data_IF_889703156040
#
_entry.id   IF_889703156040
#
_cell.length_a   1.000
_cell.length_b   1.000
_cell.length_c   1.000
_cell.angle_alpha   90.00
_cell.angle_beta   90.00
_cell.angle_gamma   90.00
#
_symmetry.space_group_name_H-M   'P 1'
#
loop_
_entity.id
_entity.type
_entity.pdbx_description
1 polymer ?
#
# COMPACT_ATOMS: atom_id res chain seq x y z
N UNK A 1 -5.02 26.40 -5.50
CA UNK A 1 -3.62 25.40 -5.23
C UNK A 1 -3.63 24.28 -4.82
N UNK A 2 -2.61 23.41 -5.49
CA UNK A 2 -2.17 22.26 -5.23
C UNK A 2 -1.95 21.93 -3.25
N UNK A 3 -3.20 20.77 -3.19
CA UNK A 3 -3.02 20.12 -2.01
C UNK A 3 -1.41 19.37 -1.24
N UNK A 4 -1.01 20.45 -0.59
CA UNK A 4 0.02 19.66 -0.23
C UNK A 4 0.35 18.72 0.34
N UNK A 5 0.52 17.43 0.32
CA UNK A 5 0.00 16.14 0.75
C UNK A 5 1.51 16.13 2.21
N UNK A 6 0.87 15.80 3.39
CA UNK A 6 1.79 15.93 4.30
C UNK A 6 2.10 14.58 4.38
N UNK A 7 3.54 13.92 3.79
CA UNK A 7 3.83 12.35 3.32
C UNK A 7 3.99 11.58 4.81
N UNK A 8 4.26 11.86 5.84
CA UNK A 8 4.12 11.49 7.37
C UNK A 8 2.80 11.61 7.83
N UNK A 9 1.90 12.08 7.73
CA UNK A 9 0.63 12.22 8.64
C UNK A 9 0.32 11.09 7.58
N UNK A 10 0.06 10.91 6.66
CA UNK A 10 -0.95 9.86 6.07
C UNK A 10 0.33 8.35 5.78
N UNK A 11 1.23 8.08 6.01
CA UNK A 11 2.36 7.43 6.62
C UNK A 11 2.14 7.06 7.78
N UNK A 12 1.67 7.78 9.23
CA UNK A 12 1.52 7.17 10.26
C UNK A 12 0.30 6.57 10.00
N UNK A 13 -0.94 6.95 9.25
CA UNK A 13 -2.33 6.44 9.51
C UNK A 13 -1.90 5.06 8.64
N UNK A 14 -1.57 4.63 7.92
CA UNK A 14 -0.92 3.59 7.21
C UNK A 14 -0.22 2.57 8.02
N UNK A 15 0.41 3.72 9.51
CA UNK A 15 1.19 2.60 10.50
C UNK A 15 0.06 2.24 11.55
N UNK A 16 -0.60 2.45 11.54
CA UNK A 16 -1.96 1.87 12.46
C UNK A 16 -2.73 1.22 11.16
N UNK A 17 -2.55 1.15 10.73
CA UNK A 17 -3.21 -0.12 9.61
C UNK A 17 -2.20 -1.42 9.95
N UNK A 18 -0.61 -0.68 9.83
CA UNK A 18 0.00 -2.27 10.14
C UNK A 18 -0.05 -3.09 11.31
N UNK A 19 -0.18 -1.69 12.52
CA UNK A 19 -0.30 -2.32 13.97
C UNK A 19 -1.44 -3.66 14.11
N UNK A 20 -2.86 -2.72 13.42
CA UNK A 20 -4.15 -3.75 13.23
C UNK A 20 -3.39 -5.12 13.06
N UNK A 21 -2.90 -5.33 11.87
CA UNK A 21 -2.83 -6.49 11.21
C UNK A 21 -1.55 -7.13 12.31
N UNK A 22 -0.54 -6.82 12.80
CA UNK A 22 0.33 -7.27 13.52
C UNK A 22 -0.32 -7.70 14.76
N UNK A 23 -1.49 -6.70 15.43
CA UNK A 23 -2.39 -7.19 16.70
C UNK A 23 -3.11 -8.70 16.60
N UNK A 24 -3.61 -8.87 15.12
CA UNK A 24 -4.24 -9.80 14.40
C UNK A 24 -3.65 -11.41 13.88
N UNK A 25 -2.10 -11.06 14.13
CA UNK A 25 -1.28 -12.06 13.49
C UNK A 25 -0.84 -11.98 12.42
N UNK A 26 -1.24 -11.32 11.43
CA UNK A 26 -0.70 -10.64 10.17
C UNK A 26 0.38 -10.14 9.85
N UNK A 27 1.23 -9.97 8.56
CA UNK A 27 2.29 -9.76 8.43
C UNK A 27 1.85 -7.99 8.56
N UNK A 28 2.37 -7.11 9.48
CA UNK A 28 2.13 -5.81 9.87
C UNK A 28 2.39 -4.98 8.21
N UNK A 29 1.68 -4.63 7.50
CA UNK A 29 1.54 -3.90 6.33
C UNK A 29 0.31 -3.38 6.53
N UNK A 30 0.04 -2.03 6.22
CA UNK A 30 -0.77 -1.12 5.57
C UNK A 30 -0.59 0.25 5.31
N UNK A 31 -1.56 0.12 4.90
CA UNK A 31 -1.98 1.34 3.77
C UNK A 31 -3.49 2.21 3.94
N UNK A 32 -2.81 3.17 3.42
CA UNK A 32 -4.16 4.21 3.36
C UNK A 32 -3.85 4.70 1.89
N UNK A 33 -5.40 5.10 1.26
CA UNK A 33 -5.47 5.72 -0.45
C UNK A 33 -5.94 7.33 0.30
N UNK A 34 -5.38 8.21 -0.43
CA UNK A 34 -5.52 9.65 -0.52
C UNK A 34 -6.43 10.29 -1.99
N UNK A 35 -6.91 10.39 -1.82
CA UNK A 35 -7.72 11.27 -2.90
C UNK A 35 -8.23 12.81 -2.80
N UNK A 36 -7.92 14.02 -3.10
CA UNK A 36 -8.32 15.49 -3.14
C UNK A 36 -8.09 15.43 -1.79
N UNK A 37 -7.09 15.27 -0.68
CA UNK A 37 -6.16 15.36 0.42
C UNK A 37 -6.58 14.54 1.47
N UNK A 38 -8.01 13.41 1.16
CA UNK A 38 -8.93 13.19 1.74
C UNK A 38 -8.81 11.22 2.14
N UNK A 39 -8.51 11.11 3.16
CA UNK A 39 -8.14 9.16 3.10
C UNK A 39 -10.16 9.09 2.81
N UNK A 40 -9.61 8.21 1.95
CA UNK A 40 -11.11 7.49 0.54
C UNK A 40 -10.60 6.01 1.36
N UNK A 41 -9.71 5.00 1.77
CA UNK A 41 -9.41 3.72 1.48
C UNK A 41 -8.41 3.54 2.86
N UNK A 42 -8.97 2.63 3.72
CA UNK A 42 -7.75 2.10 5.05
C UNK A 42 -7.79 0.56 5.27
N UNK A 43 -6.81 -0.21 4.87
CA UNK A 43 -6.20 -1.77 4.84
C UNK A 43 -5.18 -1.81 5.80
N UNK A 44 -5.06 -3.15 5.89
CA UNK A 44 -3.96 -4.31 6.43
C UNK A 44 -4.38 -5.43 5.71
N UNK A 45 -3.11 -6.23 5.33
CA UNK A 45 -3.04 -7.47 5.31
C UNK A 45 -3.92 -8.20 5.86
N UNK A 46 -4.59 -9.43 5.26
CA UNK A 46 -5.83 -10.30 5.75
C UNK A 46 -5.26 -11.52 5.12
N UNK A 47 -4.40 -11.87 4.88
CA UNK A 47 -3.71 -13.15 4.36
C UNK A 47 -4.61 -14.61 5.12
N UNK A 48 -3.95 -14.25 6.32
CA UNK A 48 -4.35 -15.71 7.29
C UNK A 48 -5.73 -15.34 7.75
N UNK A 49 -6.48 -14.41 7.58
CA UNK A 49 -7.91 -13.84 7.62
C UNK A 49 -8.84 -14.26 7.06
N UNK A 50 -8.69 -14.14 5.82
CA UNK A 50 -9.51 -14.63 4.67
C UNK A 50 -9.11 -16.12 3.97
N UNK A 51 -7.90 -16.71 4.45
CA UNK A 51 -7.06 -17.77 3.67
C UNK A 51 -7.17 -17.21 2.29
N UNK A 52 -6.21 -16.63 1.96
CA UNK A 52 -5.97 -15.70 0.90
C UNK A 52 -4.94 -15.30 0.85
N UNK A 53 -3.44 -15.88 -0.20
CA UNK A 53 -2.69 -15.65 -0.58
C UNK A 53 -2.18 -14.31 -0.96
N UNK A 54 -3.53 -13.39 -2.04
CA UNK A 54 -3.78 -12.78 -2.49
C UNK A 54 -4.27 -11.31 -2.03
N UNK A 55 -4.78 -11.55 -0.54
CA UNK A 55 -5.58 -10.63 0.12
C UNK A 55 -4.45 -9.52 1.20
N UNK A 56 -3.49 -8.87 0.28
CA UNK A 56 -2.51 -7.84 0.15
C UNK A 56 -3.27 -6.70 1.38
N UNK A 57 -2.96 -5.67 1.78
CA UNK A 57 -2.96 -4.23 2.25
C UNK A 57 -3.86 -3.72 0.92
N UNK A 58 -2.81 -3.50 0.03
CA UNK A 58 -2.82 -2.95 -1.14
C UNK A 58 -4.23 -3.35 -2.28
N UNK A 59 -4.26 -4.32 -2.28
CA UNK A 59 -5.48 -5.11 -2.93
C UNK A 59 -6.68 -5.10 -2.55
N UNK A 60 -6.82 -5.05 -1.42
CA UNK A 60 -8.10 -4.84 -0.30
C UNK A 60 -8.30 -2.56 -0.28
N UNK A 61 -7.41 -2.03 -0.67
CA UNK A 61 -7.66 -0.64 -0.43
C UNK A 61 -7.88 -0.43 -1.70
N UNK A 62 -7.24 -0.82 -2.91
CA UNK A 62 -7.51 -0.70 -4.45
C UNK A 62 -9.17 -0.78 -4.44
N UNK A 63 -9.79 -1.83 -3.78
CA UNK A 63 -11.01 -2.06 -4.51
C UNK A 63 -12.26 -1.53 -3.47
N UNK A 64 -11.62 -0.73 -1.90
CA UNK A 64 -12.72 0.12 -1.59
C UNK A 64 -12.66 1.62 -2.15
N UNK A 65 -11.05 2.10 -2.53
CA UNK A 65 -10.94 3.31 -3.31
C UNK A 65 -12.00 3.48 -4.45
N UNK A 66 -11.98 2.70 -5.11
CA UNK A 66 -12.24 2.22 -6.51
C UNK A 66 -13.73 2.36 -6.06
N UNK A 67 -14.68 1.56 -4.66
CA UNK A 67 -16.27 1.63 -4.66
C UNK A 67 -16.39 2.82 -4.27
N UNK A 68 -15.23 3.76 -3.48
CA UNK A 68 -15.68 4.91 -2.82
C UNK A 68 -15.83 6.10 -3.91
N UNK A 69 -15.18 6.44 -5.19
CA UNK A 69 -14.87 7.02 -6.01
C UNK A 69 -16.13 6.47 -6.78
N UNK A 70 -16.46 5.87 -7.05
CA UNK A 70 -18.00 5.20 -8.05
C UNK A 70 -18.76 5.75 -7.29
N UNK A 71 -19.36 5.46 -6.06
CA UNK A 71 -20.78 6.00 -5.32
C UNK A 71 -20.54 7.74 -5.23
N UNK A 72 -19.47 8.34 -5.47
CA UNK A 72 -19.24 10.23 -5.64
C UNK A 72 -19.54 10.58 -6.79
N UNK A 73 -20.23 9.56 -7.91
CA UNK A 73 -20.60 9.43 -9.28
C UNK A 73 -19.45 9.53 -9.99
N UNK A 74 -18.53 8.77 -10.29
CA UNK A 74 -17.09 9.18 -10.83
C UNK A 74 -17.35 7.31 -11.72
N UNK A 75 -18.56 7.07 -12.28
CA UNK A 75 -19.06 5.96 -12.89
C UNK A 75 -18.02 5.58 -14.39
N UNK A 76 -17.47 6.76 -14.54
CA UNK A 76 -16.77 6.46 -16.08
C UNK A 76 -15.18 6.19 -15.93
N UNK A 77 -15.29 5.80 -14.38
CA UNK A 77 -13.72 5.52 -14.71
C UNK A 77 -12.99 4.07 -14.27
N UNK A 78 -14.21 3.18 -14.04
CA UNK A 78 -13.81 1.60 -13.99
C UNK A 78 -12.72 1.11 -13.42
N UNK A 79 -13.18 1.90 -12.33
CA UNK A 79 -12.18 1.57 -10.93
C UNK A 79 -10.82 2.28 -10.68
N UNK A 80 -10.82 3.46 -12.11
CA UNK A 80 -9.18 4.15 -12.12
C UNK A 80 -9.20 4.88 -10.80
N UNK A 81 -8.11 4.85 -10.69
CA UNK A 81 -7.08 6.28 -9.27
C UNK A 81 -6.45 6.70 -9.47
N UNK A 82 -6.62 7.53 -10.48
CA UNK A 82 -6.40 8.84 -11.22
C UNK A 82 -6.39 9.43 -10.23
N UNK A 83 -5.18 10.75 -10.04
CA UNK A 83 -5.34 11.81 -8.90
C UNK A 83 -5.13 10.86 -7.78
N UNK A 84 -5.23 9.90 -7.27
CA UNK A 84 -4.86 9.38 -5.86
C UNK A 84 -3.66 9.07 -5.59
N UNK A 85 -3.47 8.51 -4.43
CA UNK A 85 -2.12 8.64 -3.53
C UNK A 85 -2.26 7.40 -2.78
N UNK A 86 -1.25 6.36 -3.11
CA UNK A 86 -1.13 5.46 -2.20
C UNK A 86 0.06 5.78 -0.89
N UNK A 87 -0.32 5.04 -0.25
CA UNK A 87 0.75 5.13 1.16
C UNK A 87 0.69 3.56 1.63
N UNK A 88 1.92 3.43 1.56
CA UNK A 88 1.95 1.87 2.44
C UNK A 88 3.25 1.45 2.65
N UNK A 89 3.15 1.18 3.94
CA UNK A 89 4.28 1.05 4.96
C UNK A 89 5.53 -0.03 4.73
N UNK A 90 4.89 -1.47 3.55
CA UNK A 90 6.33 -1.87 2.65
C UNK A 90 6.28 -1.81 1.44
N UNK A 91 7.50 -1.31 0.74
CA UNK A 91 7.49 -1.79 -0.46
C UNK A 91 6.23 -2.70 -0.83
N UNK A 92 6.00 -2.40 -2.66
CA UNK A 92 4.78 -3.13 -3.19
C UNK A 92 5.49 -4.77 -3.40
N UNK A 93 4.31 -5.75 -3.66
CA UNK A 93 5.27 -6.71 -4.15
C UNK A 93 4.75 -6.70 -5.68
N UNK A 94 5.20 -7.67 -6.74
CA UNK A 94 4.91 -7.61 -8.12
C UNK A 94 3.33 -7.34 -8.34
N UNK A 95 2.36 -8.30 -7.40
CA UNK A 95 0.98 -8.15 -7.81
C UNK A 95 0.34 -7.29 -7.23
N UNK A 96 0.72 -6.49 -6.37
CA UNK A 96 0.40 -4.92 -5.82
C UNK A 96 0.96 -3.98 -6.59
N UNK A 97 1.74 -3.84 -7.52
CA UNK A 97 2.85 -2.64 -7.90
C UNK A 97 1.34 -3.01 -9.71
N UNK A 98 1.67 -4.19 -10.33
CA UNK A 98 1.35 -4.58 -11.95
C UNK A 98 -0.42 -3.95 -11.20
N UNK A 99 -0.89 -3.88 -9.93
CA UNK A 99 -2.27 -3.52 -9.46
C UNK A 99 -2.76 -2.02 -9.74
N UNK A 100 -1.50 -1.40 -8.81
CA UNK A 100 -1.14 -0.43 -9.18
C UNK A 100 -1.48 0.78 -10.78
N UNK A 101 -0.76 -0.07 -11.18
CA UNK A 101 -0.35 0.41 -12.70
C UNK A 101 -1.91 0.15 -13.45
N UNK A 102 -2.23 -0.59 -13.43
CA UNK A 102 -3.82 -1.14 -13.99
C UNK A 102 -5.30 -0.02 -13.45
N UNK A 103 -4.65 -0.13 -11.93
CA UNK A 103 -5.94 0.97 -11.54
C UNK A 103 -5.68 2.58 -11.72
N UNK A 104 -4.48 2.54 -12.54
CA UNK A 104 -3.73 4.19 -13.10
C UNK A 104 -3.21 5.24 -12.13
N UNK A 105 -3.03 4.77 -10.35
CA UNK A 105 -2.62 5.34 -9.58
C UNK A 105 -1.56 6.76 -9.60
N UNK A 106 -1.58 7.66 -9.53
CA UNK A 106 -0.91 8.67 -9.43
C UNK A 106 0.44 8.75 -8.82
N UNK A 107 0.48 7.83 -7.47
CA UNK A 107 1.57 8.23 -7.21
C UNK A 107 1.66 7.35 -5.94
N UNK A 108 3.02 6.52 -5.53
CA UNK A 108 3.11 5.95 -4.58
C UNK A 108 4.05 6.22 -3.65
N UNK A 109 4.27 6.08 -2.47
CA UNK A 109 4.45 6.89 -1.22
C UNK A 109 4.62 5.15 -0.34
N UNK A 110 6.25 4.98 -0.18
CA UNK A 110 6.00 3.41 0.85
C UNK A 110 7.50 3.90 1.76
N UNK A 111 7.20 2.90 3.05
CA UNK A 111 8.22 2.87 3.75
C UNK A 111 9.17 2.53 3.88
N UNK A 112 9.66 0.90 4.06
CA UNK A 112 10.64 0.04 4.22
C UNK A 112 10.75 -0.93 2.74
N UNK A 113 12.00 -0.61 2.27
CA UNK A 113 12.44 -1.73 0.95
C UNK A 113 11.74 -2.96 1.41
N UNK A 114 11.18 -3.71 0.15
CA UNK A 114 11.36 -5.07 0.46
C UNK A 114 12.23 -6.09 -0.44
N UNK A 115 13.47 -6.37 0.03
CA UNK A 115 14.51 -7.10 -0.70
C UNK A 115 14.83 -8.37 -0.91
N UNK A 116 13.24 -8.96 -0.55
CA UNK A 116 12.97 -10.48 -1.02
C UNK A 116 11.71 -9.86 -2.42
N UNK A 117 10.93 -9.13 -2.41
CA UNK A 117 10.24 -9.52 -3.48
C UNK A 117 9.42 -8.11 -3.51
N UNK A 118 10.38 -7.08 -3.38
CA UNK A 118 9.75 -5.40 -3.41
C UNK A 118 9.63 -5.15 -5.33
N UNK A 119 8.69 -5.05 -5.94
CA UNK A 119 8.25 -4.71 -7.42
C UNK A 119 8.83 -2.87 -7.38
N UNK A 120 9.09 -2.23 -6.88
CA UNK A 120 8.41 -0.89 -7.14
C UNK A 120 10.16 -0.05 -6.77
N UNK A 121 10.99 -0.65 -7.32
CA UNK A 121 13.05 -0.21 -6.78
C UNK A 121 13.67 -1.23 -6.82
N UNK A 122 13.27 -2.57 -5.78
CA UNK A 122 14.10 -3.34 -5.08
C UNK A 122 14.74 -4.63 -6.15
N UNK A 123 13.69 -5.72 -6.56
CA UNK A 123 14.24 -6.21 -7.57
C UNK A 123 13.58 -6.29 -8.76
N UNK A 124 12.46 -5.84 -9.22
CA UNK A 124 11.75 -4.99 -9.90
C UNK A 124 11.43 -3.39 -9.90
N UNK A 125 11.11 -2.98 -11.34
CA UNK A 125 10.48 -1.22 -11.42
C UNK A 125 9.14 -1.89 -11.67
N UNK A 126 8.60 -1.88 -11.15
CA UNK A 126 7.13 -2.61 -12.57
C UNK A 126 6.14 -0.87 -12.38
N UNK A 127 6.26 -0.35 -11.84
CA UNK A 127 5.05 1.03 -11.09
C UNK A 127 6.03 2.20 -12.47
N UNK A 128 7.49 2.42 -12.88
CA UNK A 128 8.15 2.91 -13.60
C UNK A 128 8.43 1.94 -14.58
N UNK A 129 7.93 1.16 -15.18
CA UNK A 129 8.21 0.79 -16.44
C UNK A 129 7.67 1.55 -17.29
N UNK A 130 8.63 1.68 -18.74
CA UNK A 130 8.22 2.65 -19.31
C UNK A 130 7.37 1.68 -20.38
N UNK A 131 7.60 -0.07 -20.40
CA UNK A 131 6.91 -0.74 -22.07
C UNK A 131 4.94 -0.68 -21.39
N UNK A 132 5.05 -0.33 -19.97
CA UNK A 132 3.47 -0.14 -19.28
C UNK A 132 3.11 1.09 -19.64
N UNK A 133 1.82 0.76 -19.79
CA UNK A 133 0.76 2.08 -20.46
C UNK A 133 0.87 3.33 -19.57
N UNK A 134 1.12 2.89 -17.89
CA UNK A 134 0.85 4.09 -17.14
C UNK A 134 2.22 3.91 -16.82
N UNK A 135 2.50 4.87 -15.35
CA UNK A 135 3.70 5.04 -14.70
C UNK A 135 3.00 5.91 -13.58
N UNK A 136 3.55 5.70 -12.21
CA UNK A 136 3.45 6.14 -10.73
C UNK A 136 4.58 7.26 -10.63
N UNK A 137 4.68 8.31 -9.97
CA UNK A 137 5.43 8.66 -9.20
C UNK A 137 5.71 8.00 -8.19
N UNK A 138 6.92 8.06 -7.37
CA UNK A 138 7.03 6.93 -6.35
C UNK A 138 8.09 8.04 -5.08
N UNK A 139 8.01 7.96 -3.78
CA UNK A 139 8.49 8.59 -3.04
C UNK A 139 8.79 7.46 -1.79
N UNK A 140 10.09 7.09 -1.60
CA UNK A 140 10.49 5.81 -0.57
C UNK A 140 11.10 6.77 0.63
N UNK A 141 10.68 5.13 1.59
CA UNK A 141 11.45 5.70 2.62
C UNK A 141 11.03 6.78 3.91
N UNK A 142 9.81 6.91 3.41
CA UNK A 142 8.64 7.71 4.23
C UNK A 142 8.52 6.65 5.89
N UNK A 143 9.05 7.33 6.92
CA UNK A 143 9.18 6.64 7.84
C UNK A 143 9.65 5.13 7.86
N UNK A 144 10.48 4.84 7.34
CA UNK A 144 10.95 3.55 6.90
C UNK A 144 11.86 3.18 7.94
N UNK A 145 12.45 3.69 9.51
CA UNK A 145 12.84 3.02 10.52
C UNK A 145 11.47 1.98 11.14
N UNK A 146 10.51 2.61 11.42
CA UNK A 146 9.36 2.28 12.21
C UNK A 146 8.46 1.29 11.26
N UNK A 147 8.16 1.00 10.19
CA UNK A 147 7.52 -0.07 9.29
C UNK A 147 8.68 -1.26 9.17
N UNK A 148 10.36 -1.40 8.99
CA UNK A 148 10.98 -1.88 9.08
C UNK A 148 11.02 -2.98 10.77
N UNK A 149 10.92 -1.84 11.63
CA UNK A 149 11.06 -2.65 13.24
C UNK A 149 9.47 -3.34 13.36
N UNK A 150 8.28 -2.43 13.30
CA UNK A 150 7.28 -3.44 13.22
C UNK A 150 7.34 -4.86 11.96
N UNK A 151 7.85 -4.37 11.25
CA UNK A 151 8.26 -6.04 10.08
C UNK A 151 8.76 -7.09 11.24
N UNK A 152 10.69 -6.47 11.79
CA UNK A 152 11.35 -7.44 12.32
C UNK A 152 11.03 -7.99 13.76
N UNK A 153 10.35 -7.13 14.22
CA UNK A 153 9.53 -7.56 15.69
C UNK A 153 8.32 -8.86 15.03
N UNK A 154 7.64 -8.74 14.12
CA UNK A 154 6.57 -9.30 13.75
C UNK A 154 7.15 -11.08 13.61
N UNK A 155 8.31 -11.07 12.73
CA UNK A 155 8.70 -12.09 12.16
C UNK A 155 9.84 -13.07 13.50
N UNK A 156 10.11 -11.82 14.54
CA UNK A 156 10.78 -12.18 15.42
C UNK A 156 10.07 -13.14 16.16
N UNK A 157 8.79 -12.37 16.34
CA UNK A 157 7.57 -13.12 17.39
C UNK A 157 7.30 -14.36 17.10
N UNK A 158 7.00 -14.30 15.59
CA UNK A 158 6.51 -15.44 14.74
C UNK A 158 7.68 -16.57 15.29
N UNK A 159 8.91 -16.74 15.11
CA UNK A 159 9.81 -17.56 15.57
C UNK A 159 9.47 -17.91 16.51
N UNK A 160 9.52 -17.39 17.69
CA UNK A 160 9.06 -17.41 19.19
C UNK A 160 8.27 -18.57 19.06
N UNK A 161 6.89 -18.40 18.73
CA UNK A 161 5.90 -19.21 18.81
C UNK A 161 6.13 -20.25 18.22
N UNK A 162 6.69 -20.84 16.96
CA UNK A 162 6.91 -21.75 16.74
C UNK A 162 8.42 -22.92 17.18
N UNK A 163 8.82 -22.30 18.23
CA UNK A 163 9.71 -23.50 18.99
C UNK A 163 8.72 -23.63 20.16
#
# INVERSE_FOLDING_TARGET
MPIELNHEYFMREALKEAKKAFDKGEAPVGVVIVHGGKVIARAFNQMEMLHDPTAHAEMIAITQAADYLKSQGDEKHRGSLEKASIYVTLEPCPMCAGALVMAHCENLIYGTKDLKAGACGSLYNIVQDDRLNHRLNVIEGVLADESKFLMQDFFKTLRKEKR
#
